data_IF_392470802883
#
_entry.id   IF_392470802883
#
_cell.length_a   1.000
_cell.length_b   1.000
_cell.length_c   1.000
_cell.angle_alpha   90.00
_cell.angle_beta   90.00
_cell.angle_gamma   90.00
#
_symmetry.space_group_name_H-M   'P 1'
#
loop_
_entity.id
_entity.type
_entity.pdbx_description
1 polymer ?
#
# COMPACT_ATOMS: atom_id res chain seq x y z
N UNK A 1 13.80 -13.24 16.28
CA UNK A 1 12.53 -12.14 15.53
C UNK A 1 13.67 -10.60 15.93
N UNK A 2 13.75 -10.83 17.76
CA UNK A 2 14.43 -9.54 18.09
C UNK A 2 15.97 -9.10 17.13
N UNK A 3 16.73 -9.99 17.05
CA UNK A 3 18.09 -9.82 16.69
C UNK A 3 17.58 -8.68 15.18
N UNK A 4 17.21 -9.12 14.16
CA UNK A 4 16.71 -8.68 13.10
C UNK A 4 16.12 -7.06 12.93
N UNK A 5 14.95 -7.25 14.06
CA UNK A 5 14.62 -5.71 14.46
C UNK A 5 15.50 -5.27 14.50
N UNK A 6 16.38 -5.23 16.07
CA UNK A 6 17.28 -4.34 16.48
C UNK A 6 18.11 -4.02 16.08
N UNK A 7 18.64 -4.50 15.00
CA UNK A 7 20.30 -4.52 14.84
C UNK A 7 20.13 -5.01 13.16
N UNK A 8 19.72 -5.13 12.41
CA UNK A 8 19.35 -5.12 10.95
C UNK A 8 18.20 -4.21 10.43
N UNK A 9 17.27 -4.16 10.83
CA UNK A 9 16.13 -3.27 10.15
C UNK A 9 16.65 -1.87 10.35
N UNK A 10 16.81 -0.89 9.19
CA UNK A 10 16.80 0.34 9.72
C UNK A 10 15.69 1.38 8.56
N UNK A 11 15.91 2.52 9.20
CA UNK A 11 15.16 3.32 9.20
C UNK A 11 13.85 4.06 9.70
N UNK A 12 12.87 4.68 9.74
CA UNK A 12 11.94 5.71 10.77
C UNK A 12 10.98 4.52 10.56
N UNK A 13 10.36 3.79 10.20
CA UNK A 13 9.72 2.35 9.79
C UNK A 13 10.00 1.36 11.34
N UNK A 14 11.13 1.45 11.35
CA UNK A 14 11.77 -0.20 12.14
C UNK A 14 10.87 -0.24 13.49
N UNK A 15 10.31 0.54 13.90
CA UNK A 15 9.48 0.76 15.02
C UNK A 15 8.10 0.83 15.03
N UNK A 16 7.68 1.45 13.91
CA UNK A 16 6.19 1.80 14.17
C UNK A 16 5.46 1.03 13.23
N UNK A 17 3.98 1.25 13.20
CA UNK A 17 3.29 0.28 12.51
C UNK A 17 3.15 0.69 11.02
N UNK A 18 2.93 -0.57 10.38
CA UNK A 18 3.14 -0.52 8.63
C UNK A 18 1.36 0.16 8.15
N UNK A 19 1.74 1.18 7.23
CA UNK A 19 0.13 1.47 7.09
C UNK A 19 -0.57 0.14 6.19
N UNK A 20 -2.19 -0.26 6.20
CA UNK A 20 -2.66 -0.55 5.23
C UNK A 20 -2.90 -0.30 4.42
N UNK A 21 -2.84 -1.37 3.51
CA UNK A 21 -2.53 -0.87 2.02
C UNK A 21 -3.46 -1.65 1.28
N UNK A 22 -3.60 -0.83 0.09
CA UNK A 22 -4.38 -1.33 -1.56
C UNK A 22 -3.56 -1.57 -2.82
N UNK A 23 -3.62 -2.58 -3.22
CA UNK A 23 -2.29 -2.08 -4.17
C UNK A 23 -3.31 -2.55 -5.46
N UNK A 24 -2.57 -2.10 -6.32
CA UNK A 24 -3.88 -1.95 -8.11
C UNK A 24 -3.78 -3.13 -8.60
N UNK A 25 -2.65 -3.92 -8.30
CA UNK A 25 -2.41 -5.49 -9.33
C UNK A 25 -3.48 -6.77 -9.63
N UNK A 26 -3.85 -6.56 -8.68
CA UNK A 26 -4.87 -7.64 -9.08
C UNK A 26 -6.63 -7.09 -9.29
N UNK A 27 -6.56 -5.66 -9.21
CA UNK A 27 -7.73 -5.23 -9.15
C UNK A 27 -7.73 -4.67 -10.99
N UNK A 28 -6.39 -4.48 -11.48
CA UNK A 28 -6.87 -3.72 -12.77
C UNK A 28 -5.46 -4.63 -13.91
N UNK A 29 -4.89 -5.08 -13.41
CA UNK A 29 -3.52 -5.39 -14.15
C UNK A 29 -3.10 -4.27 -15.04
N UNK A 30 -3.26 -4.47 -16.18
CA UNK A 30 -2.34 -4.11 -16.98
C UNK A 30 -3.51 -2.64 -18.17
N UNK A 31 -5.04 -3.06 -17.06
CA UNK A 31 -6.33 -2.54 -17.70
C UNK A 31 -6.81 -1.67 -16.40
N UNK A 32 -5.93 -0.18 -16.53
CA UNK A 32 -6.66 0.63 -15.57
C UNK A 32 -6.60 1.86 -16.57
N UNK A 33 -7.18 3.06 -16.38
CA UNK A 33 -7.14 4.50 -16.74
C UNK A 33 -7.60 5.43 -15.29
N UNK A 34 -6.60 6.91 -15.31
CA UNK A 34 -6.93 7.27 -14.23
C UNK A 34 -8.07 7.46 -13.53
N UNK A 35 -9.36 7.24 -14.27
CA UNK A 35 -10.77 7.25 -13.75
C UNK A 35 -10.80 6.03 -12.43
N UNK A 36 -10.46 5.02 -13.08
CA UNK A 36 -10.87 3.79 -12.62
C UNK A 36 -9.85 3.58 -11.30
N UNK A 37 -8.62 3.88 -11.19
CA UNK A 37 -7.93 4.24 -10.15
C UNK A 37 -8.00 5.09 -8.87
N UNK A 38 -8.61 6.61 -9.50
CA UNK A 38 -9.35 7.34 -8.69
C UNK A 38 -11.00 6.79 -7.86
N UNK A 39 -11.37 6.41 -8.49
CA UNK A 39 -12.78 5.25 -7.88
C UNK A 39 -12.48 4.08 -7.19
N UNK A 40 -11.68 3.43 -7.11
CA UNK A 40 -10.58 2.51 -6.37
C UNK A 40 -10.22 3.11 -5.48
N UNK A 41 -9.30 4.35 -5.27
CA UNK A 41 -8.64 5.33 -4.15
C UNK A 41 -9.00 5.78 -3.21
N UNK A 42 -10.65 6.07 -3.74
CA UNK A 42 -12.13 6.93 -2.88
C UNK A 42 -12.71 5.37 -2.17
N UNK A 43 -12.65 4.23 -2.81
CA UNK A 43 -13.62 3.73 -2.14
C UNK A 43 -13.04 2.81 -1.12
N UNK A 44 -11.83 2.69 -1.11
CA UNK A 44 -10.36 1.86 -0.40
C UNK A 44 -10.34 3.40 0.88
N UNK A 45 -10.22 4.43 0.87
CA UNK A 45 -10.62 5.64 1.87
C UNK A 45 -11.84 5.51 2.70
N UNK A 46 -13.05 4.87 1.89
CA UNK A 46 -13.93 5.18 2.74
C UNK A 46 -13.93 3.98 4.03
N UNK A 47 -13.73 2.87 3.33
CA UNK A 47 -13.41 1.58 4.37
C UNK A 47 -11.55 1.72 5.22
N UNK A 48 -11.23 2.97 5.21
CA UNK A 48 -10.14 2.94 5.90
C UNK A 48 -8.30 2.01 5.52
N UNK A 49 -8.77 2.26 4.19
CA UNK A 49 -7.40 2.19 3.81
C UNK A 49 -6.08 3.55 3.89
N UNK A 50 -5.29 3.23 4.49
CA UNK A 50 -4.52 4.19 4.57
C UNK A 50 -3.13 4.37 3.70
N UNK A 51 -3.20 3.76 2.27
CA UNK A 51 -2.21 3.45 1.27
C UNK A 51 -2.21 3.05 0.45
N UNK A 52 -2.91 4.06 -0.71
CA UNK A 52 -2.87 3.52 -2.24
C UNK A 52 -1.59 3.35 -2.79
N UNK A 53 -1.80 1.69 -3.46
CA UNK A 53 -0.19 1.31 -4.35
C UNK A 53 -0.36 1.66 -5.83
N UNK A 54 -0.32 2.05 -6.69
CA UNK A 54 -0.19 2.37 -8.07
C UNK A 54 1.02 1.26 -8.16
N UNK A 55 0.53 -0.26 -8.98
CA UNK A 55 1.52 -1.59 -8.94
C UNK A 55 1.43 -1.34 -11.03
N UNK A 56 2.09 -1.99 -11.16
CA UNK A 56 2.87 -2.18 -12.68
C UNK A 56 1.22 -1.79 -13.91
N UNK A 57 1.70 -1.68 -15.07
CA UNK A 57 1.31 -0.97 -16.09
C UNK A 57 0.42 0.15 -16.29
#
# INVERSE_FOLDING_TARGET
HAFVRGHIVRGEWKSQPRPVLLNSWEAAYFRFDEGRLLRLARAARDVGIELFVLDDG
#
